data_IF_276835728441
#
_entry.id   IF_276835728441
#
_cell.length_a   1.000
_cell.length_b   1.000
_cell.length_c   1.000
_cell.angle_alpha   90.00
_cell.angle_beta   90.00
_cell.angle_gamma   90.00
#
_symmetry.space_group_name_H-M   'P 1'
#
loop_
_entity.id
_entity.type
_entity.pdbx_description
1 polymer ?
#
# COMPACT_ATOMS: atom_id res chain seq x y z
N UNK A 1 -20.59 6.26 8.94
CA UNK A 1 -20.14 6.07 7.83
C UNK A 1 -19.91 7.36 7.26
N UNK A 2 -19.02 7.15 6.59
CA UNK A 2 -18.12 8.03 5.38
C UNK A 2 -18.85 7.34 4.40
N UNK A 3 -19.57 7.64 3.06
CA UNK A 3 -19.77 7.30 1.94
C UNK A 3 -18.26 7.44 1.42
N UNK A 4 -17.67 6.40 0.58
CA UNK A 4 -16.85 6.81 -0.74
C UNK A 4 -17.23 7.45 -1.55
N UNK A 5 -18.59 7.25 -2.20
CA UNK A 5 -19.09 8.21 -3.05
C UNK A 5 -18.83 9.80 -3.19
N UNK A 6 -18.93 9.67 -1.62
CA UNK A 6 -18.64 11.49 -1.12
C UNK A 6 -17.28 12.09 -1.34
N UNK A 7 -16.64 11.38 -0.92
CA UNK A 7 -14.94 11.28 -0.72
C UNK A 7 -14.23 12.39 -1.29
N UNK A 8 -14.65 12.62 -2.65
CA UNK A 8 -14.80 13.78 -3.30
C UNK A 8 -15.22 15.24 -3.39
N UNK A 9 -16.34 15.17 -2.38
CA UNK A 9 -16.63 16.74 -2.24
C UNK A 9 -15.73 17.27 -1.40
N UNK A 10 -16.02 18.76 -1.79
CA UNK A 10 -15.40 19.92 -0.67
C UNK A 10 -15.59 19.68 0.45
N UNK A 11 -16.83 19.14 1.07
CA UNK A 11 -17.06 19.26 2.72
C UNK A 11 -17.25 17.67 2.60
N UNK A 12 -15.76 16.90 3.39
CA UNK A 12 -16.27 15.65 3.60
C UNK A 12 -16.09 15.40 5.24
N UNK A 13 -16.43 14.87 5.99
CA UNK A 13 -16.35 14.54 7.29
C UNK A 13 -16.63 12.93 7.59
N UNK A 14 -15.30 12.79 8.94
CA UNK A 14 -15.33 11.69 9.11
C UNK A 14 -15.40 11.52 10.95
N UNK A 15 -16.06 11.38 11.79
CA UNK A 15 -15.75 11.06 13.03
C UNK A 15 -15.54 12.52 14.12
N UNK A 16 -16.76 13.36 13.05
CA UNK A 16 -16.41 14.83 13.26
C UNK A 16 -15.21 16.23 12.94
N UNK A 17 -14.40 15.56 12.25
CA UNK A 17 -13.38 16.17 11.56
C UNK A 17 -13.53 16.24 10.09
N UNK A 18 -13.59 17.41 9.44
CA UNK A 18 -13.40 17.75 8.16
C UNK A 18 -12.17 17.45 7.60
N UNK A 19 -12.42 16.53 6.79
CA UNK A 19 -11.39 16.52 5.80
C UNK A 19 -10.70 17.60 5.20
N UNK A 20 -9.50 17.84 5.23
CA UNK A 20 -8.52 19.51 4.21
C UNK A 20 -8.26 18.61 2.70
N UNK A 21 -8.74 18.78 1.73
CA UNK A 21 -7.97 18.37 0.26
C UNK A 21 -6.37 18.67 0.59
N UNK A 22 -5.81 18.05 0.03
CA UNK A 22 -4.08 18.44 0.17
C UNK A 22 -3.72 18.11 -1.30
N UNK A 23 -3.42 18.47 -2.50
CA UNK A 23 -3.09 18.45 -3.60
C UNK A 23 -1.06 18.30 -3.65
N UNK A 24 -0.63 17.58 -3.80
CA UNK A 24 0.66 17.60 -4.03
C UNK A 24 1.23 16.94 -5.51
N UNK A 25 2.62 17.05 -6.04
CA UNK A 25 3.28 16.60 -6.83
C UNK A 25 3.66 14.84 -6.48
N UNK A 26 3.75 14.40 -7.45
CA UNK A 26 4.08 12.93 -7.49
C UNK A 26 4.54 12.60 -9.16
N UNK A 27 5.02 11.17 -9.46
CA UNK A 27 5.18 10.84 -10.61
C UNK A 27 4.70 9.39 -10.84
N UNK A 28 4.88 9.25 -12.43
CA UNK A 28 4.83 8.57 -12.87
C UNK A 28 5.78 7.33 -13.24
N UNK A 29 6.93 6.87 -12.73
CA UNK A 29 7.37 5.61 -13.09
C UNK A 29 7.16 4.44 -13.74
N UNK A 30 7.52 4.05 -15.02
CA UNK A 30 7.03 2.92 -15.56
C UNK A 30 7.92 1.55 -14.62
N UNK A 31 9.03 1.81 -13.75
CA UNK A 31 9.38 0.58 -13.44
C UNK A 31 10.46 1.38 -11.83
N UNK A 32 10.84 0.04 -11.45
CA UNK A 32 11.48 1.06 -9.93
C UNK A 32 12.76 1.22 -10.41
N UNK A 33 13.60 1.42 -11.61
CA UNK A 33 14.78 1.80 -11.85
C UNK A 33 14.40 3.08 -12.45
N UNK A 34 13.23 3.45 -12.65
CA UNK A 34 13.11 5.12 -13.13
C UNK A 34 12.60 5.58 -11.99
N UNK A 35 12.21 5.04 -10.76
CA UNK A 35 11.71 5.68 -10.05
C UNK A 35 13.37 6.21 -8.86
N UNK A 36 14.20 5.17 -8.67
CA UNK A 36 15.72 5.19 -7.99
C UNK A 36 16.33 5.82 -8.78
N UNK A 37 16.73 5.97 -9.82
CA UNK A 37 17.84 5.98 -10.48
C UNK A 37 17.42 7.18 -11.89
N UNK A 38 16.04 7.17 -12.59
CA UNK A 38 15.31 8.36 -13.58
C UNK A 38 14.43 9.27 -13.19
N UNK A 39 14.63 10.04 -12.23
CA UNK A 39 13.33 10.47 -11.57
C UNK A 39 12.74 11.97 -12.55
N UNK A 40 14.03 12.47 -12.95
CA UNK A 40 14.11 13.22 -13.66
C UNK A 40 13.26 13.25 -15.11
N UNK A 41 13.35 12.07 -15.75
CA UNK A 41 12.78 11.01 -17.06
C UNK A 41 11.18 10.93 -16.29
N UNK A 42 11.08 10.49 -15.22
CA UNK A 42 9.08 10.89 -14.99
C UNK A 42 8.74 11.67 -15.32
N UNK A 43 7.39 11.68 -16.03
CA UNK A 43 6.25 12.49 -15.92
C UNK A 43 6.09 12.71 -14.60
N UNK A 44 5.71 14.14 -13.92
CA UNK A 44 5.44 14.37 -12.90
C UNK A 44 3.72 14.70 -13.22
N UNK A 45 3.16 14.43 -12.21
CA UNK A 45 1.34 13.76 -11.98
C UNK A 45 1.16 14.75 -10.51
N UNK A 46 0.25 15.41 -10.76
CA UNK A 46 -0.61 16.30 -9.16
C UNK A 46 -1.74 14.92 -8.65
N UNK A 47 -1.45 14.88 -7.69
CA UNK A 47 -2.38 13.90 -6.93
C UNK A 47 -2.68 14.55 -6.06
N UNK A 48 -3.30 13.57 -5.13
CA UNK A 48 -4.71 14.36 -3.71
C UNK A 48 -4.62 13.41 -2.56
N UNK A 49 -5.27 13.91 -1.30
CA UNK A 49 -5.66 13.04 -0.74
C UNK A 49 -6.58 13.67 0.04
N UNK A 50 -6.77 13.54 1.33
CA UNK A 50 -7.69 14.53 2.63
C UNK A 50 -7.18 13.64 4.02
N UNK A 51 -6.57 14.82 4.51
CA UNK A 51 -5.83 15.22 5.96
C UNK A 51 -7.46 15.37 6.68
N UNK A 52 -7.19 14.45 7.90
CA UNK A 52 -8.47 14.24 8.94
C UNK A 52 -7.31 14.18 10.12
N UNK A 53 -7.34 15.98 10.56
CA UNK A 53 -6.43 16.63 11.87
C UNK A 53 -8.11 16.80 12.86
N UNK A 54 -7.77 15.96 13.99
CA UNK A 54 -7.99 15.78 15.15
C UNK A 54 -7.72 17.53 15.91
N UNK A 55 -8.83 17.76 16.89
CA UNK A 55 -8.56 19.06 18.12
C UNK A 55 -7.51 18.51 18.86
N UNK A 56 -6.26 19.21 18.55
CA UNK A 56 -4.94 18.87 19.71
C UNK A 56 -4.33 20.39 19.86
N UNK A 57 -3.63 20.15 21.24
CA UNK A 57 -2.56 21.23 21.66
C UNK A 57 -0.95 20.42 21.06
N UNK A 58 -0.76 19.39 21.00
CA UNK A 58 0.33 18.65 20.70
C UNK A 58 0.18 18.45 19.42
N UNK A 59 1.21 17.89 18.22
CA UNK A 59 1.24 17.16 17.31
C UNK A 59 1.12 15.76 17.38
N UNK A 60 0.47 15.69 16.76
CA UNK A 60 -0.50 14.31 16.43
C UNK A 60 -0.15 13.26 16.20
N UNK A 61 0.34 11.64 16.35
CA UNK A 61 0.45 10.81 15.12
C UNK A 61 -0.04 10.87 13.92
N UNK A 62 0.28 10.54 12.64
CA UNK A 62 -0.35 10.32 11.97
C UNK A 62 -0.18 8.91 10.97
N UNK A 63 -1.39 8.44 10.29
CA UNK A 63 -1.29 7.37 9.32
C UNK A 63 -1.98 7.91 7.87
N UNK A 64 -1.01 7.50 7.01
CA UNK A 64 -1.72 7.53 5.80
C UNK A 64 -2.27 6.24 5.02
N UNK A 65 -3.29 6.03 5.12
CA UNK A 65 -4.41 5.06 4.00
C UNK A 65 -3.76 5.22 2.98
N UNK A 66 -3.59 3.80 2.42
CA UNK A 66 -3.12 3.83 0.75
C UNK A 66 -4.64 2.49 0.35
N UNK A 67 -5.22 3.16 -0.02
CA UNK A 67 -6.36 2.26 -1.41
C UNK A 67 -5.76 1.18 -1.94
N UNK A 68 -6.39 0.11 -2.33
CA UNK A 68 -6.57 -0.67 -2.90
C UNK A 68 -6.34 -0.72 -4.36
N UNK A 69 -6.74 -1.83 -5.51
CA UNK A 69 -7.45 -1.61 -7.13
C UNK A 69 -8.80 -1.17 -7.56
N UNK A 70 -9.12 -0.79 -6.27
CA UNK A 70 -10.83 0.24 -6.75
C UNK A 70 -10.64 1.46 -6.22
N UNK A 71 -9.57 1.94 -6.11
CA UNK A 71 -9.42 3.24 -5.19
C UNK A 71 -10.05 3.77 -3.94
N UNK A 72 -9.95 4.84 -3.07
CA UNK A 72 -10.36 4.55 -1.98
C UNK A 72 -12.59 4.37 -2.16
N UNK A 73 -12.44 3.61 -0.59
CA UNK A 73 -13.81 3.26 -0.50
C UNK A 73 -14.47 2.55 0.29
N UNK A 74 -15.17 2.34 1.62
CA UNK A 74 -15.97 2.63 2.61
C UNK A 74 -14.95 1.76 3.73
N UNK A 75 -14.60 0.73 3.43
CA UNK A 75 -13.60 0.15 4.84
C UNK A 75 -12.33 0.77 5.08
N UNK A 76 -11.56 2.12 4.33
CA UNK A 76 -10.67 2.81 4.13
C UNK A 76 -11.09 4.07 5.11
N UNK A 77 -12.41 4.42 4.65
CA UNK A 77 -12.90 5.10 5.71
C UNK A 77 -13.56 5.27 6.82
N UNK A 78 -13.74 3.74 6.79
CA UNK A 78 -14.00 3.15 8.15
C UNK A 78 -13.02 3.08 9.13
N UNK A 79 -11.93 2.58 8.44
CA UNK A 79 -10.55 2.58 9.28
C UNK A 79 -9.68 4.06 9.66
N UNK A 80 -10.03 4.97 9.30
CA UNK A 80 -9.56 6.02 8.97
C UNK A 80 -10.37 6.77 10.45
N UNK A 81 -12.04 6.51 10.66
CA UNK A 81 -13.36 7.07 11.72
C UNK A 81 -12.42 6.07 13.00
N UNK A 82 -12.03 4.66 12.36
CA UNK A 82 -11.31 4.52 13.81
C UNK A 82 -10.61 4.80 14.16
N UNK A 83 -9.16 5.14 13.87
CA UNK A 83 -7.84 6.07 14.13
C UNK A 83 -8.16 7.32 14.43
N UNK A 84 -9.18 8.04 13.75
CA UNK A 84 -9.71 9.45 14.37
C UNK A 84 -10.05 9.01 15.75
N UNK A 85 -11.11 8.45 16.35
CA UNK A 85 -11.45 8.13 17.50
C UNK A 85 -10.61 7.91 18.21
N UNK A 86 -9.11 7.08 18.22
CA UNK A 86 -7.93 7.09 19.09
C UNK A 86 -6.92 8.52 18.77
N UNK A 87 -7.55 9.62 18.29
CA UNK A 87 -6.96 10.94 18.27
C UNK A 87 -5.55 10.89 17.38
N UNK A 88 -5.21 9.85 16.46
CA UNK A 88 -4.66 9.46 15.31
C UNK A 88 -5.33 10.74 14.37
N UNK A 89 -4.02 11.57 13.49
CA UNK A 89 -4.50 11.55 12.12
C UNK A 89 -4.54 10.93 11.75
N UNK A 90 -5.25 10.81 9.98
CA UNK A 90 -4.84 10.51 8.88
C UNK A 90 -4.90 11.01 7.88
N UNK A 91 -4.54 10.49 6.90
CA UNK A 91 -4.34 11.43 5.47
C UNK A 91 -4.83 9.98 4.66
N UNK A 92 -6.04 9.89 3.94
CA UNK A 92 -6.39 8.99 3.11
C UNK A 92 -6.01 9.56 1.69
N UNK A 93 -4.97 8.58 0.82
CA UNK A 93 -4.59 9.03 -0.07
C UNK A 93 -5.36 8.83 -1.44
N UNK A 94 -5.46 9.79 -2.34
CA UNK A 94 -6.44 9.38 -3.80
C UNK A 94 -5.50 9.34 -4.92
N UNK A 95 -4.69 8.12 -5.04
CA UNK A 95 -3.69 7.91 -6.07
C UNK A 95 -4.24 8.21 -7.65
N UNK A 96 -5.57 7.91 -8.05
CA UNK A 96 -6.11 7.25 -9.19
C UNK A 96 -7.20 9.23 -9.86
N UNK A 97 -7.85 9.49 -9.05
CA UNK A 97 -8.69 10.14 -9.49
C UNK A 97 -8.23 11.33 -10.51
N UNK A 98 -7.17 11.68 -10.05
CA UNK A 98 -6.28 13.01 -10.81
C UNK A 98 -5.59 12.22 -12.10
N UNK A 99 -5.35 11.29 -12.11
CA UNK A 99 -4.89 10.39 -13.02
C UNK A 99 -6.01 9.65 -14.44
N UNK A 100 -7.30 9.67 -13.78
CA UNK A 100 -8.27 9.75 -14.97
C UNK A 100 -8.47 7.72 -15.01
N UNK A 101 -7.85 6.90 -13.76
CA UNK A 101 -7.94 5.71 -13.55
C UNK A 101 -9.21 5.16 -11.93
N UNK A 102 -9.90 4.78 -12.85
CA UNK A 102 -11.07 3.88 -12.25
C UNK A 102 -10.78 3.11 -11.39
N UNK A 103 -10.08 2.30 -11.49
CA UNK A 103 -9.75 0.73 -11.16
C UNK A 103 -8.64 -0.33 -11.93
N UNK A 104 -7.93 -0.55 -11.51
CA UNK A 104 -6.56 -1.36 -11.90
C UNK A 104 -7.21 -2.75 -11.60
N UNK A 105 -7.76 -3.21 -10.92
CA UNK A 105 -8.99 -5.16 -10.76
C UNK A 105 -8.64 -5.99 -12.08
N UNK A 106 -9.34 -4.99 -13.13
CA UNK A 106 -8.97 -6.01 -14.66
C UNK A 106 -7.97 -5.87 -15.46
N UNK A 107 -7.14 -4.61 -15.07
CA UNK A 107 -5.73 -3.92 -15.36
C UNK A 107 -4.66 -3.82 -14.46
N UNK A 108 -4.03 -4.76 -13.82
CA UNK A 108 -3.06 -4.28 -13.09
C UNK A 108 -1.62 -3.18 -13.33
N UNK A 109 -1.17 -3.29 -14.37
CA UNK A 109 -0.43 -2.87 -15.01
C UNK A 109 -0.89 -1.59 -15.92
N UNK A 110 -1.89 -1.03 -16.13
CA UNK A 110 -2.30 0.45 -16.16
C UNK A 110 -1.63 1.42 -15.24
N UNK A 111 -0.94 1.03 -13.83
CA UNK A 111 -0.99 2.21 -13.07
C UNK A 111 0.58 0.91 -12.53
N UNK A 112 1.92 1.45 -12.65
CA UNK A 112 2.78 0.91 -11.88
C UNK A 112 3.07 0.57 -10.21
N UNK A 113 3.32 -0.58 -9.88
CA UNK A 113 3.41 -0.48 -8.36
C UNK A 113 4.78 0.52 -8.46
N UNK A 114 5.58 0.87 -9.14
CA UNK A 114 6.56 1.99 -8.92
C UNK A 114 6.12 3.00 -8.62
N UNK A 115 5.12 3.44 -9.21
CA UNK A 115 4.57 4.86 -9.07
C UNK A 115 3.12 4.81 -7.87
N UNK A 116 3.26 3.28 -7.78
CA UNK A 116 1.98 3.33 -6.37
C UNK A 116 2.65 3.29 -4.96
N UNK A 117 4.22 2.91 -4.79
CA UNK A 117 5.11 3.28 -4.06
C UNK A 117 5.73 4.49 -3.92
N UNK A 118 5.85 5.25 -4.94
CA UNK A 118 6.16 6.75 -5.08
C UNK A 118 5.35 7.91 -4.78
N UNK A 119 3.92 7.39 -4.66
CA UNK A 119 2.64 8.51 -4.05
C UNK A 119 3.00 7.88 -2.72
N UNK A 120 3.40 7.01 -2.33
CA UNK A 120 2.93 7.10 -0.36
C UNK A 120 4.49 8.08 0.45
N UNK A 121 5.41 7.87 -0.94
CA UNK A 121 6.81 8.85 -0.38
C UNK A 121 6.25 10.53 -0.40
N UNK A 122 5.80 10.63 -1.57
CA UNK A 122 5.39 11.94 -2.21
C UNK A 122 4.48 12.38 -0.88
N UNK A 123 3.13 11.38 -0.30
CA UNK A 123 2.17 12.03 0.49
C UNK A 123 2.99 11.75 1.92
N UNK A 124 4.14 11.07 2.35
CA UNK A 124 5.34 11.34 3.12
C UNK A 124 5.46 12.48 3.46
N UNK A 125 6.37 13.06 2.76
CA UNK A 125 7.22 13.98 2.46
C UNK A 125 5.67 15.34 2.79
N UNK A 126 5.01 15.40 2.00
CA UNK A 126 4.31 16.51 2.07
C UNK A 126 3.32 16.07 3.83
N UNK A 127 2.64 15.44 4.01
CA UNK A 127 2.31 15.31 5.55
C UNK A 127 3.15 15.54 6.73
N UNK A 128 4.38 15.30 6.12
CA UNK A 128 5.77 15.65 7.28
C UNK A 128 5.89 17.21 7.53
N UNK A 129 5.17 17.99 6.90
CA UNK A 129 5.53 19.39 6.82
C UNK A 129 4.31 20.29 7.48
N UNK A 130 3.63 19.51 7.92
CA UNK A 130 2.40 19.61 8.68
C UNK A 130 2.84 20.26 9.63
N UNK A 131 2.71 21.17 10.80
CA UNK A 131 3.18 21.83 12.23
C UNK A 131 2.25 20.92 12.94
N UNK A 132 1.23 20.62 13.00
CA UNK A 132 0.50 19.36 13.87
C UNK A 132 0.59 18.29 13.62
N UNK A 133 1.36 17.30 12.86
CA UNK A 133 1.67 16.19 12.40
C UNK A 133 3.30 16.09 13.42
N UNK A 134 3.38 15.11 14.12
CA UNK A 134 4.78 14.72 14.78
C UNK A 134 5.52 13.81 13.32
N UNK A 135 6.19 14.52 12.82
CA UNK A 135 6.88 13.60 11.67
C UNK A 135 7.75 12.74 11.94
N UNK A 136 7.78 12.47 12.72
CA UNK A 136 8.55 11.13 13.74
C UNK A 136 7.71 9.87 13.86
N UNK A 137 6.67 10.57 13.92
CA UNK A 137 5.41 9.34 14.12
C UNK A 137 4.48 8.97 12.75
N UNK A 138 5.15 9.39 12.07
CA UNK A 138 4.30 8.62 10.76
C UNK A 138 4.22 7.40 10.39
N UNK A 139 2.85 6.78 9.88
CA UNK A 139 2.59 5.45 9.75
C UNK A 139 2.07 5.04 8.62
N UNK A 140 2.06 4.35 7.58
CA UNK A 140 1.56 3.83 6.51
C UNK A 140 0.88 2.80 6.64
N UNK A 141 -0.57 2.99 6.26
CA UNK A 141 -1.53 1.68 6.19
C UNK A 141 -1.93 0.85 4.59
N UNK A 142 -1.58 0.43 3.88
CA UNK A 142 -2.09 0.22 2.65
C UNK A 142 -2.76 -1.25 2.54
N UNK A 143 -3.49 -1.00 1.71
CA UNK A 143 -4.99 -2.16 1.18
C UNK A 143 -4.46 -2.82 -0.06
N UNK A 144 -4.17 -4.46 -0.01
CA UNK A 144 -4.03 -4.84 -1.84
C UNK A 144 -2.41 -4.23 -2.15
N UNK A 145 -2.97 -3.86 -3.60
CA UNK A 145 -1.83 -2.92 -3.96
C UNK A 145 -1.19 -1.68 -3.25
N UNK A 146 -2.12 -1.33 -2.72
CA UNK A 146 -1.67 -0.31 -1.43
C UNK A 146 -0.72 -0.75 -0.45
N UNK A 147 -1.48 -2.06 0.20
CA UNK A 147 -0.30 -3.37 0.59
C UNK A 147 1.48 -3.11 0.25
N UNK A 148 1.25 -3.57 -1.11
CA UNK A 148 2.60 -3.74 -1.65
C UNK A 148 2.96 -2.14 -1.77
N UNK A 149 2.50 -1.03 -2.23
CA UNK A 149 2.54 0.26 -2.12
C UNK A 149 4.14 0.50 -0.91
N UNK A 150 3.11 0.60 -0.07
CA UNK A 150 3.47 0.63 1.87
C UNK A 150 5.23 0.04 2.08
N UNK A 151 4.94 -1.85 1.57
CA UNK A 151 5.86 -2.28 1.79
C UNK A 151 7.12 -1.75 0.82
N UNK A 152 6.73 -1.80 -0.21
CA UNK A 152 8.32 -0.90 -1.19
C UNK A 152 8.34 0.30 -0.49
N UNK A 153 7.29 1.32 -0.13
CA UNK A 153 8.05 2.88 0.51
C UNK A 153 8.96 2.42 1.33
N UNK A 154 8.60 1.39 2.52
CA UNK A 154 9.57 1.66 3.15
C UNK A 154 10.88 0.72 3.39
N UNK A 155 11.30 -0.34 1.78
CA UNK A 155 12.38 -0.28 1.29
C UNK A 155 13.20 0.79 1.02
N UNK A 156 14.48 0.77 2.20
CA UNK A 156 15.73 2.05 1.79
C UNK A 156 16.37 2.15 0.98
N UNK A 157 16.77 1.03 -0.34
CA UNK A 157 16.76 0.71 -1.44
C UNK A 157 15.81 2.06 -2.25
N UNK A 158 14.26 1.53 -2.11
CA UNK A 158 14.15 2.78 -2.34
C UNK A 158 13.29 4.17 -2.47
N UNK A 159 13.30 4.19 -1.24
CA UNK A 159 12.74 5.55 -0.11
C UNK A 159 13.96 6.27 -0.47
N UNK A 160 15.18 6.14 -0.23
CA UNK A 160 16.00 6.95 0.28
C UNK A 160 16.43 7.78 -1.14
N UNK A 161 16.54 7.28 -2.54
CA UNK A 161 17.19 8.14 -3.79
C UNK A 161 15.81 9.30 -3.66
N UNK A 162 14.81 9.08 -3.30
CA UNK A 162 13.46 9.47 -3.90
C UNK A 162 12.79 10.95 -2.50
N UNK A 163 13.31 10.46 -1.52
CA UNK A 163 13.00 11.28 -0.46
C UNK A 163 13.70 11.74 0.63
N UNK A 164 15.24 11.24 0.36
CA UNK A 164 16.20 11.46 1.47
C UNK A 164 16.24 10.44 2.32
N UNK A 165 17.86 10.13 3.34
CA UNK A 165 18.11 9.23 4.34
C UNK A 165 17.02 9.88 5.95
N UNK A 166 16.77 10.97 6.12
CA UNK A 166 16.02 11.50 7.27
C UNK A 166 14.49 10.93 6.93
N UNK A 167 13.72 10.99 6.00
CA UNK A 167 12.81 10.67 5.92
C UNK A 167 12.40 8.63 5.62
N UNK A 168 11.47 8.54 7.14
CA UNK A 168 10.90 6.90 7.08
C UNK A 168 9.85 6.90 7.72
N UNK A 169 9.18 5.80 7.86
CA UNK A 169 7.95 5.32 7.91
C UNK A 169 8.33 5.00 10.06
N UNK A 170 7.30 5.79 10.94
CA UNK A 170 7.68 4.94 11.78
C UNK A 170 6.99 3.51 12.17
N UNK A 171 6.21 3.49 11.37
CA UNK A 171 5.63 1.87 11.54
C UNK A 171 4.20 1.73 9.96
N UNK A 172 5.09 0.42 9.51
CA UNK A 172 3.99 0.07 7.87
C UNK A 172 3.29 -1.48 8.53
N UNK A 173 1.88 -1.27 8.48
CA UNK A 173 0.53 -1.76 8.26
C UNK A 173 0.03 -2.36 6.93
N UNK A 174 0.82 -3.49 6.50
CA UNK A 174 0.39 -4.25 5.13
C UNK A 174 -0.73 -4.76 4.95
N UNK A 175 -1.98 -5.06 4.56
CA UNK A 175 -3.34 -5.15 4.51
C UNK A 175 -3.55 -5.89 3.27
N UNK A 176 -3.20 -7.78 3.45
CA UNK A 176 -3.07 -8.67 2.03
C UNK A 176 -2.38 -7.98 0.75
N UNK A 177 -1.14 -7.34 1.14
CA UNK A 177 -0.35 -6.79 0.16
C UNK A 177 -0.34 -7.96 -1.20
N UNK A 178 -0.33 -7.65 -2.33
CA UNK A 178 0.70 -8.45 -3.21
C UNK A 178 2.50 -8.44 -2.94
N UNK A 179 2.58 -9.53 -3.07
CA UNK A 179 4.43 -9.34 -2.29
C UNK A 179 4.98 -10.45 -3.66
N UNK A 180 4.95 -10.08 -5.21
CA UNK A 180 5.36 -10.44 -6.51
C UNK A 180 6.35 -9.74 -6.62
N UNK A 181 6.82 -8.63 -6.49
CA UNK A 181 7.77 -7.77 -6.83
C UNK A 181 8.59 -7.96 -4.75
N UNK A 182 10.04 -7.71 -5.06
CA UNK A 182 10.90 -7.97 -3.26
C UNK A 182 12.13 -7.59 -3.63
N UNK A 183 12.35 -6.57 -3.33
CA UNK A 183 13.92 -6.51 -3.12
C UNK A 183 14.75 -7.79 -2.98
N UNK A 184 16.01 -8.00 -3.24
CA UNK A 184 16.73 -9.07 -3.00
C UNK A 184 17.59 -9.16 -1.50
N UNK A 185 17.18 -7.73 -1.00
CA UNK A 185 17.83 -7.12 0.35
C UNK A 185 16.95 -6.48 0.70
N UNK A 186 15.25 -6.69 1.59
CA UNK A 186 14.84 -5.65 1.83
C UNK A 186 15.19 -5.14 3.21
N UNK A 187 16.14 -4.19 3.26
CA UNK A 187 16.18 -3.11 4.42
C UNK A 187 14.96 -2.17 4.52
N UNK A 188 14.45 -2.24 5.69
CA UNK A 188 13.52 -1.19 6.22
C UNK A 188 13.95 0.35 7.29
N UNK A 189 15.15 -0.76 7.56
CA UNK A 189 15.52 0.62 8.67
C UNK A 189 14.90 -0.17 9.72
N UNK A 190 14.74 1.35 10.62
CA UNK A 190 14.02 1.75 11.85
C UNK A 190 12.38 1.05 11.80
N UNK A 191 11.97 0.86 10.68
CA UNK A 191 10.82 0.75 10.67
C UNK A 191 10.20 -0.61 10.63
N UNK A 192 8.82 -0.60 11.47
CA UNK A 192 8.34 -1.64 12.00
C UNK A 192 7.32 -2.36 10.85
N UNK A 193 7.35 -3.46 10.83
CA UNK A 193 6.68 -3.83 9.29
C UNK A 193 5.43 -4.98 10.21
N UNK A 194 4.47 -4.64 9.74
CA UNK A 194 3.15 -5.57 10.05
C UNK A 194 2.22 -6.37 8.58
N UNK A 195 2.31 -7.42 8.51
CA UNK A 195 1.43 -7.76 7.19
C UNK A 195 0.09 -8.65 7.87
N UNK A 196 -0.61 -8.24 7.33
CA UNK A 196 -1.94 -9.22 7.76
C UNK A 196 -2.93 -9.81 6.54
N UNK A 197 -2.95 -11.07 6.23
CA UNK A 197 -3.64 -11.01 4.81
C UNK A 197 -4.80 -12.81 5.72
N UNK A 198 -5.84 -13.21 4.47
CA UNK A 198 -6.89 -13.85 4.73
C UNK A 198 -5.77 -15.38 4.25
N UNK A 199 -6.14 -16.61 5.23
CA UNK A 199 -6.09 -17.85 4.84
C UNK A 199 -6.41 -18.07 3.54
N UNK A 200 -7.48 -17.95 2.55
CA UNK A 200 -8.08 -18.31 1.65
C UNK A 200 -8.28 -17.01 0.48
N UNK A 201 -7.12 -16.29 0.63
CA UNK A 201 -6.92 -15.32 -0.62
C UNK A 201 -6.49 -15.91 -1.55
N UNK A 202 -7.26 -15.03 -2.42
CA UNK A 202 -7.13 -15.49 -3.69
C UNK A 202 -6.36 -15.11 -5.03
N UNK A 203 -6.44 -13.18 -4.42
CA UNK A 203 -6.01 -12.55 -5.21
C UNK A 203 -4.16 -12.49 -5.21
N UNK A 204 -3.44 -12.81 -3.80
CA UNK A 204 -1.83 -12.72 -3.12
C UNK A 204 -1.91 -14.20 -3.15
N UNK A 205 -0.42 -14.40 -2.97
CA UNK A 205 0.33 -15.07 -2.29
C UNK A 205 0.45 -14.94 -0.77
N UNK A 206 -0.07 -16.05 0.24
CA UNK A 206 0.29 -16.17 1.56
C UNK A 206 1.91 -16.01 1.33
N UNK A 207 2.01 -16.99 0.41
CA UNK A 207 3.82 -17.61 1.02
C UNK A 207 4.70 -16.21 0.52
N UNK A 208 4.26 -15.44 -0.65
CA UNK A 208 5.07 -14.79 -1.03
C UNK A 208 5.31 -13.83 0.05
N UNK A 209 4.08 -13.10 0.73
CA UNK A 209 4.31 -12.28 2.00
C UNK A 209 5.00 -13.04 3.21
N UNK A 210 4.50 -13.87 3.74
CA UNK A 210 5.81 -14.67 4.80
C UNK A 210 7.07 -14.79 3.89
N UNK A 211 7.20 -14.87 2.87
CA UNK A 211 8.79 -14.97 2.43
C UNK A 211 9.55 -13.15 2.33
N UNK A 212 8.66 -12.68 2.06
CA UNK A 212 8.91 -11.06 2.34
C UNK A 212 8.83 -10.65 3.67
N UNK A 213 8.40 -11.22 4.47
CA UNK A 213 8.35 -10.48 6.25
C UNK A 213 9.50 -11.20 6.62
N UNK A 214 9.76 -12.65 6.38
CA UNK A 214 11.34 -13.45 6.86
C UNK A 214 12.39 -12.75 6.10
N UNK A 215 12.43 -12.11 4.87
CA UNK A 215 13.54 -11.66 4.56
C UNK A 215 13.71 -10.48 5.08
N UNK A 216 12.84 -8.96 5.63
CA UNK A 216 12.81 -8.14 6.21
C UNK A 216 13.58 -8.54 7.73
N UNK A 217 13.04 -9.23 7.93
CA UNK A 217 14.06 -10.13 9.38
C UNK A 217 15.32 -10.68 9.25
N UNK A 218 15.40 -11.45 8.09
CA UNK A 218 16.51 -11.78 7.96
C UNK A 218 17.94 -10.40 7.96
N UNK A 219 17.11 -9.55 7.31
CA UNK A 219 18.09 -8.35 6.68
C UNK A 219 18.48 -7.27 8.57
N UNK A 220 17.81 -7.57 9.55
CA UNK A 220 17.74 -7.02 11.00
C UNK A 220 16.83 -6.14 11.14
N UNK A 221 15.31 -6.03 10.09
CA UNK A 221 14.11 -5.48 10.18
C UNK A 221 13.32 -6.27 11.32
N UNK A 222 12.68 -5.14 12.14
CA UNK A 222 10.93 -5.70 12.73
C UNK A 222 10.27 -6.23 11.78
N UNK A 223 10.06 -7.41 11.63
CA UNK A 223 8.20 -7.58 10.83
C UNK A 223 7.88 -8.58 11.04
N UNK A 224 6.74 -8.49 11.07
CA UNK A 224 5.29 -9.42 11.56
C UNK A 224 4.63 -9.82 10.59
N UNK A 225 3.85 -11.28 10.46
CA UNK A 225 2.53 -11.49 9.59
C UNK A 225 1.37 -12.05 10.31
N UNK A 226 0.62 -11.42 10.48
CA UNK A 226 -0.59 -12.46 10.83
C UNK A 226 -1.73 -13.02 9.28
N UNK A 227 -1.93 -14.01 9.46
CA UNK A 227 -2.65 -15.03 8.72
C UNK A 227 -4.06 -15.05 9.41
N UNK A 228 -5.09 -15.06 9.14
CA UNK A 228 -6.40 -15.01 9.64
C UNK A 228 -7.36 -15.96 8.89
N UNK A 229 -7.19 -16.95 9.37
CA UNK A 229 -8.30 -18.54 9.19
C UNK A 229 -9.37 -18.34 8.67
N UNK A 230 -9.87 -19.10 7.37
CA UNK A 230 -10.80 -18.33 6.73
C UNK A 230 -11.06 -17.33 6.05
N UNK A 231 -10.51 -16.32 6.27
CA UNK A 231 -10.72 -15.23 5.57
C UNK A 231 -10.13 -15.35 4.22
N UNK A 232 -10.81 -14.28 3.15
CA UNK A 232 -10.92 -14.33 1.90
C UNK A 232 -9.91 -12.57 2.05
N UNK A 233 -9.57 -12.12 0.24
CA UNK A 233 -8.67 -10.83 0.40
C UNK A 233 -10.18 -10.18 0.56
N UNK A 234 -9.94 -9.08 1.26
CA UNK A 234 -10.58 -7.79 1.68
C UNK A 234 -11.43 -8.03 2.70
N UNK A 235 -11.09 -8.80 3.51
CA UNK A 235 -12.40 -9.46 4.55
C UNK A 235 -12.22 -7.85 5.76
N UNK A 236 -11.75 -7.13 5.61
CA UNK A 236 -11.87 -6.44 6.60
C UNK A 236 -13.10 -5.22 6.17
N UNK A 237 -13.78 -5.67 4.75
CA UNK A 237 -14.69 -5.10 4.34
C UNK A 237 -16.47 -5.43 5.01
N UNK A 238 -17.29 -5.05 5.13
CA UNK A 238 -18.65 -5.12 5.18
C UNK A 238 -19.77 -5.80 4.52
N UNK A 239 -19.20 -6.95 3.83
CA UNK A 239 -19.49 -7.25 2.48
C UNK A 239 -19.30 -8.98 2.47
N UNK A 240 -20.45 -9.62 2.18
CA UNK A 240 -20.75 -11.61 1.80
C UNK A 240 -18.92 -11.39 0.95
N UNK A 241 -18.48 -12.72 1.20
CA UNK A 241 -17.55 -13.12 0.11
C UNK A 241 -18.28 -13.53 -1.19
N UNK A 242 -17.96 -12.87 -2.71
CA UNK A 242 -18.11 -13.05 -3.62
C UNK A 242 -17.38 -13.05 -4.46
N UNK A 243 -17.41 -13.69 -6.17
CA UNK A 243 -16.22 -13.50 -6.52
C UNK A 243 -16.30 -12.24 -7.65
N UNK A 244 -15.28 -11.43 -8.31
CA UNK A 244 -15.02 -10.30 -8.66
C UNK A 244 -14.63 -11.18 -10.10
N UNK A 245 -15.75 -11.02 -11.46
CA UNK A 245 -15.26 -11.73 -12.17
C UNK A 245 -14.26 -11.03 -13.41
N UNK A 246 -14.20 -10.00 -13.34
CA UNK A 246 -13.58 -9.10 -14.27
C UNK A 246 -11.43 -8.95 -13.18
N UNK A 247 -11.99 -9.74 -12.47
CA UNK A 247 -10.34 -9.61 -11.30
C UNK A 247 -9.10 -10.16 -12.21
N UNK A 248 -8.54 -9.66 -12.78
CA UNK A 248 -7.24 -9.99 -13.24
C UNK A 248 -5.81 -10.67 -11.99
N UNK A 249 -5.19 -11.70 -11.67
CA UNK A 249 -4.72 -12.42 -10.88
C UNK A 249 -3.60 -13.17 -11.44
N UNK A 250 -2.69 -13.39 -10.83
CA UNK A 250 -1.51 -14.12 -10.81
C UNK A 250 -0.62 -14.89 -9.26
N UNK A 251 -1.63 -15.19 -8.23
CA UNK A 251 -1.26 -15.19 -7.32
C UNK A 251 -0.29 -16.90 -6.99
N UNK A 252 0.10 -17.60 -7.80
CA UNK A 252 1.23 -18.58 -8.00
C UNK A 252 2.30 -18.60 -9.05
N UNK A 253 2.45 -17.28 -9.73
CA UNK A 253 3.28 -16.87 -10.43
C UNK A 253 4.67 -16.76 -9.26
N UNK A 254 6.13 -16.84 -10.22
CA UNK A 254 7.30 -16.62 -9.46
C UNK A 254 7.28 -15.53 -8.63
N UNK A 255 8.03 -14.98 -7.66
CA UNK A 255 8.26 -13.70 -6.96
C UNK A 255 9.26 -12.98 -7.88
N UNK A 256 9.91 -12.13 -8.58
CA UNK A 256 10.41 -10.98 -9.45
C UNK A 256 11.54 -11.01 -8.31
N UNK A 257 12.15 -10.85 -8.36
CA UNK A 257 13.41 -9.99 -7.52
C UNK A 257 14.14 -8.84 -8.45
N UNK A 258 14.62 -8.14 -6.97
CA UNK A 258 14.70 -6.62 -7.96
C UNK A 258 15.88 -6.46 -6.67
N UNK A 259 17.21 -6.10 -7.79
CA UNK A 259 18.49 -5.67 -7.01
C UNK A 259 18.50 -4.20 -6.48
N UNK A 260 19.24 -3.56 -6.09
CA UNK A 260 19.69 -2.62 -5.24
C UNK A 260 19.04 -1.38 -6.26
N UNK A 261 19.07 -1.50 -7.48
CA UNK A 261 19.12 -0.31 -8.26
C UNK A 261 17.48 -0.02 -8.93
N UNK A 262 16.70 -1.63 -8.55
CA UNK A 262 15.35 -1.96 -8.78
C UNK A 262 15.20 -2.79 -10.30
N UNK A 263 16.40 -3.12 -10.67
CA UNK A 263 16.31 -3.80 -12.06
C UNK A 263 15.39 -5.36 -12.27
N UNK A 264 14.40 -5.62 -12.53
CA UNK A 264 13.79 -6.53 -12.13
C UNK A 264 14.80 -8.17 -13.09
N UNK A 265 14.61 -8.88 -11.62
CA UNK A 265 15.54 -10.37 -12.17
C UNK A 265 14.23 -11.47 -12.53
N UNK A 266 14.90 -11.63 -13.73
CA UNK A 266 13.55 -12.74 -14.28
C UNK A 266 13.86 -14.28 -13.96
N UNK A 267 12.83 -14.61 -13.19
CA UNK A 267 12.69 -15.59 -12.14
C UNK A 267 13.44 -17.01 -12.93
N UNK A 268 12.94 -17.02 -14.26
CA UNK A 268 13.66 -18.49 -14.98
C UNK A 268 14.85 -18.37 -15.76
N UNK A 269 15.56 -17.25 -16.35
CA UNK A 269 17.17 -17.01 -16.45
C UNK A 269 17.73 -16.76 -15.44
N UNK A 270 17.46 -15.52 -14.49
CA UNK A 270 17.95 -14.99 -13.43
C UNK A 270 18.52 -14.01 -14.54
N UNK A 271 18.19 -13.48 -15.52
CA UNK A 271 18.86 -12.17 -16.50
C UNK A 271 18.07 -10.80 -15.35
N UNK A 272 18.84 -9.83 -15.32
CA UNK A 272 18.53 -8.78 -14.54
C UNK A 272 17.86 -8.01 -15.80
N UNK A 273 17.33 -6.51 -16.04
CA UNK A 273 17.03 -6.28 -16.80
C UNK A 273 15.75 -4.42 -16.15
N UNK A 274 17.01 -3.50 -16.05
CA UNK A 274 16.31 -2.26 -16.25
C UNK A 274 15.66 -1.94 -17.17
N UNK A 275 15.02 -2.63 -18.14
CA UNK A 275 14.11 -1.93 -19.13
C UNK A 275 12.65 -2.81 -18.22
N UNK A 276 12.69 -3.83 -18.00
CA UNK A 276 11.50 -4.61 -17.66
C UNK A 276 9.90 -3.52 -16.62
N UNK A 277 9.05 -3.77 -17.30
CA UNK A 277 7.95 -3.44 -16.46
C UNK A 277 6.88 -4.18 -16.08
N UNK A 278 6.09 -4.15 -15.36
CA UNK A 278 4.91 -4.81 -14.26
C UNK A 278 4.36 -5.71 -15.29
N UNK A 279 4.22 -4.99 -16.69
CA UNK A 279 3.47 -5.23 -17.93
C UNK A 279 4.49 -6.34 -18.59
N UNK A 280 5.40 -6.20 -18.29
CA UNK A 280 6.76 -7.86 -19.32
C UNK A 280 5.97 -8.70 -17.82
N UNK A 281 6.57 -8.74 -17.01
CA UNK A 281 6.06 -9.86 -15.96
C UNK A 281 4.71 -10.37 -16.31
N UNK A 282 3.70 -9.42 -15.95
CA UNK A 282 2.47 -10.02 -16.08
C UNK A 282 2.16 -10.69 -17.52
N UNK A 283 2.49 -10.80 -18.11
CA UNK A 283 2.47 -11.23 -19.46
C UNK A 283 3.16 -12.56 -19.91
N UNK A 284 4.41 -12.33 -19.41
CA UNK A 284 5.44 -13.78 -18.95
C UNK A 284 4.50 -14.99 -17.51
N UNK A 285 3.64 -14.00 -16.74
CA UNK A 285 2.72 -14.98 -15.97
C UNK A 285 1.89 -15.45 -17.02
N UNK A 286 0.99 -14.80 -17.62
CA UNK A 286 -0.22 -15.49 -18.65
C UNK A 286 0.46 -16.52 -19.02
N UNK A 287 2.00 -16.18 -20.39
CA UNK A 287 1.98 -17.08 -21.08
C UNK A 287 2.84 -18.91 -20.61
N UNK A 288 3.08 -18.47 -18.84
CA UNK A 288 3.67 -19.63 -18.24
C UNK A 288 2.16 -20.20 -17.46
N UNK A 289 0.61 -19.57 -17.63
CA UNK A 289 -0.46 -19.97 -17.38
C UNK A 289 -0.77 -19.98 -16.06
N UNK A 290 -0.05 -18.95 -15.66
CA UNK A 290 -0.24 -18.66 -14.22
C UNK A 290 -1.55 -17.35 -13.59
N UNK A 291 -2.09 -16.97 -14.93
CA UNK A 291 -2.74 -16.19 -15.11
C UNK A 291 -3.84 -16.39 -15.16
N UNK A 292 -4.85 -15.66 -14.01
CA UNK A 292 -6.07 -16.23 -14.69
C UNK A 292 -7.20 -15.42 -13.67
N UNK A 293 -8.72 -15.22 -14.85
CA UNK A 293 -9.50 -13.98 -14.10
C UNK A 293 -10.51 -14.76 -12.77
N UNK A 294 -11.09 -13.61 -12.34
CA UNK A 294 -12.03 -13.83 -10.99
C UNK A 294 -11.09 -14.51 -10.07
N UNK A 295 -11.51 -13.71 -8.64
CA UNK A 295 -11.29 -13.90 -7.33
C UNK A 295 -12.25 -13.41 -6.43
N UNK A 296 -12.24 -13.99 -5.17
CA UNK A 296 -12.99 -13.99 -3.64
C UNK A 296 -12.53 -12.65 -3.39
N UNK A 297 -13.78 -11.65 -2.71
CA UNK A 297 -13.43 -10.57 -1.83
C UNK A 297 -14.75 -10.74 -0.42
N UNK A 298 -14.43 -10.01 0.67
CA UNK A 298 -15.06 -10.07 1.57
C UNK A 298 -14.63 -10.55 2.65
N UNK A 299 -16.17 -10.46 3.94
CA UNK A 299 -15.90 -11.18 4.84
C UNK A 299 -16.71 -11.26 5.75
N UNK A 300 -16.67 -11.60 6.87
CA UNK A 300 -17.35 -11.95 8.28
C UNK A 300 -17.80 -10.53 9.27
N UNK A 301 -17.73 -10.21 10.12
CA UNK A 301 -18.46 -9.37 11.37
C UNK A 301 -16.95 -9.77 12.05
N UNK A 302 -16.56 -11.49 12.25
CA UNK A 302 -15.79 -11.74 13.06
C UNK A 302 -14.29 -11.26 12.57
N UNK A 303 -14.17 -11.45 11.56
CA UNK A 303 -12.56 -11.17 10.41
C UNK A 303 -12.67 -9.50 10.55
N UNK A 304 -13.62 -8.62 10.31
CA UNK A 304 -13.78 -7.19 10.23
C UNK A 304 -13.21 -7.14 11.94
N UNK A 305 -13.80 -8.20 12.77
CA UNK A 305 -13.40 -7.21 13.90
C UNK A 305 -11.82 -7.72 14.26
N UNK A 306 -11.66 -8.79 13.99
CA UNK A 306 -10.18 -9.26 14.22
C UNK A 306 -9.14 -8.20 13.51
N UNK A 307 -9.65 -7.64 12.49
CA UNK A 307 -8.53 -7.13 11.61
C UNK A 307 -8.60 -5.72 12.48
N UNK A 308 -9.72 -4.81 12.83
CA UNK A 308 -9.95 -3.84 13.38
C UNK A 308 -9.14 -3.74 14.95
N UNK A 309 -8.58 -4.94 15.39
CA UNK A 309 -8.16 -5.11 16.47
C UNK A 309 -6.79 -5.19 16.52
N UNK A 310 -6.44 -5.82 15.39
CA UNK A 310 -5.29 -5.69 15.16
C UNK A 310 -4.43 -4.58 14.64
N UNK A 311 -5.17 -4.21 13.69
CA UNK A 311 -4.75 -2.76 12.84
C UNK A 311 -4.45 -1.44 14.84
N UNK A 312 -5.58 -1.62 15.19
CA UNK A 312 -5.64 -0.90 16.62
C UNK A 312 -4.34 -0.98 17.59
N UNK A 313 -4.13 -2.25 17.59
CA UNK A 313 -3.03 -2.61 18.44
C UNK A 313 -1.90 -2.08 18.04
N UNK A 314 -1.86 -2.48 16.68
CA UNK A 314 -0.26 -2.47 16.49
C UNK A 314 0.00 -1.00 15.84
N UNK A 315 -1.08 0.29 15.35
CA UNK A 315 -0.56 1.56 15.64
C UNK A 315 -0.18 2.13 16.69
N UNK A 316 -1.04 2.03 17.86
CA UNK A 316 -1.01 2.10 19.05
C UNK A 316 -0.03 1.55 19.82
N UNK A 317 0.64 0.96 19.56
CA UNK A 317 2.15 0.42 19.86
C UNK A 317 3.45 0.73 19.51
N UNK A 318 2.96 1.43 18.58
CA UNK A 318 3.84 1.71 17.76
C UNK A 318 4.16 3.57 17.84
N UNK A 319 3.12 4.01 18.36
CA UNK A 319 2.70 5.79 18.65
C UNK A 319 3.31 6.46 20.20
#
# INVERSE_FOLDING_TARGET
MGNSENFHMERFELSGVVGERIEFLSANPQNYVQAISKLSECEEVQIDGKLFLPKSSQPLPAVIIVPGSLGVSDNHLAHAETLLNERIAVFVLDPFANRGVDSTVANQTQYSFAASAFDVLAALRTISQFSKIDSNRISAQGHSRGGSAVLTAAERAFAEPIVGPDYGFKSVYAVYPWCGHQFETPDVGGTTVRAIVGELDEWVSVQQIQSQIQAINLCGGEASVRIVTGAAHSFDKEEKVHVIPEASVAPNAPTIFLDSDGAMIDPYSGSSSAIATDRTHFLQAVEAGHGRRGASIGGTKEHQKIFRDDMLSFHKSNF
#
